data_IF_814431426744
#
_entry.id   IF_814431426744
#
_cell.length_a   1.000
_cell.length_b   1.000
_cell.length_c   1.000
_cell.angle_alpha   90.00
_cell.angle_beta   90.00
_cell.angle_gamma   90.00
#
_symmetry.space_group_name_H-M   'P 1'
#
loop_
_entity.id
_entity.type
_entity.pdbx_description
1 polymer ?
#
# COMPACT_ATOMS: atom_id res chain seq x y z
N UNK A 1 25.98 -49.53 40.58
CA UNK A 1 24.90 -49.07 39.82
C UNK A 1 25.24 -49.46 38.41
N UNK A 2 24.17 -49.78 37.66
CA UNK A 2 24.57 -50.37 36.26
C UNK A 2 23.82 -49.28 35.39
N UNK A 3 24.78 -48.90 34.91
CA UNK A 3 24.13 -47.72 33.24
C UNK A 3 24.02 -49.01 31.89
N UNK A 4 22.69 -48.56 31.90
CA UNK A 4 22.08 -48.80 30.33
C UNK A 4 21.93 -48.08 29.20
N UNK A 5 23.32 -48.31 28.26
CA UNK A 5 22.95 -47.84 26.94
C UNK A 5 21.58 -48.18 26.14
N UNK A 6 21.01 -47.36 25.55
CA UNK A 6 19.43 -47.58 24.85
C UNK A 6 20.25 -46.63 23.08
N UNK A 7 20.51 -47.68 22.04
CA UNK A 7 20.42 -47.58 21.01
C UNK A 7 19.50 -47.64 20.21
N UNK A 8 19.02 -46.78 19.55
CA UNK A 8 17.76 -46.48 18.63
C UNK A 8 18.66 -46.24 17.16
N UNK A 9 17.99 -47.40 16.49
CA UNK A 9 18.16 -47.32 15.08
C UNK A 9 16.77 -46.67 14.59
N UNK A 10 16.68 -46.39 13.30
CA UNK A 10 15.65 -46.00 12.54
C UNK A 10 15.86 -45.65 11.24
N UNK A 11 15.00 -46.02 10.26
CA UNK A 11 14.96 -46.49 8.82
C UNK A 11 14.74 -45.67 7.93
N UNK A 12 15.85 -45.59 6.85
CA UNK A 12 15.23 -44.80 5.63
C UNK A 12 14.47 -45.42 5.28
N UNK A 13 13.24 -44.68 4.47
CA UNK A 13 12.19 -44.94 3.58
C UNK A 13 12.38 -44.15 2.32
N UNK A 14 12.66 -45.00 1.35
CA UNK A 14 12.68 -44.07 0.00
C UNK A 14 11.10 -43.65 -0.42
N UNK A 15 11.12 -42.36 -1.11
CA UNK A 15 10.21 -41.55 -1.54
C UNK A 15 10.17 -41.81 -3.60
N UNK A 16 8.45 -42.77 -3.57
CA UNK A 16 8.48 -43.02 -4.93
C UNK A 16 7.90 -41.62 -5.80
N UNK A 17 8.89 -41.29 -7.10
CA UNK A 17 8.45 -40.43 -7.73
C UNK A 17 7.11 -40.39 -8.84
N UNK A 18 6.13 -39.62 -8.53
CA UNK A 18 5.03 -39.42 -9.62
C UNK A 18 5.85 -38.40 -10.42
N UNK A 19 5.07 -38.72 -12.22
CA UNK A 19 4.74 -38.16 -12.83
C UNK A 19 3.88 -36.45 -13.03
N UNK A 20 3.99 -35.38 -12.64
CA UNK A 20 3.24 -34.42 -12.52
C UNK A 20 2.43 -33.76 -14.07
N UNK A 21 1.91 -34.09 -14.63
CA UNK A 21 1.00 -33.70 -15.93
C UNK A 21 1.01 -32.22 -15.94
N UNK A 22 1.49 -31.88 -16.74
CA UNK A 22 1.27 -29.93 -17.14
C UNK A 22 0.01 -30.16 -17.30
N UNK A 23 -0.82 -29.62 -16.63
CA UNK A 23 -2.18 -28.82 -17.87
C UNK A 23 -2.41 -27.69 -17.15
N UNK A 24 -2.48 -27.34 -18.48
CA UNK A 24 -2.58 -25.40 -18.80
C UNK A 24 -3.49 -24.56 -18.07
N UNK A 25 -2.95 -23.87 -17.29
CA UNK A 25 -3.85 -22.75 -16.82
C UNK A 25 -4.50 -21.63 -17.44
N UNK A 26 -6.35 -22.44 -17.39
CA UNK A 26 -6.98 -21.26 -17.94
C UNK A 26 -7.07 -19.79 -17.15
N UNK A 27 -7.30 -18.65 -17.59
CA UNK A 27 -7.17 -17.65 -17.55
C UNK A 27 -8.58 -17.26 -16.93
N UNK A 28 -8.08 -16.83 -15.39
CA UNK A 28 -9.03 -16.12 -14.04
C UNK A 28 -9.36 -15.16 -14.79
N UNK A 29 -10.89 -14.72 -14.65
CA UNK A 29 -11.52 -13.42 -15.19
C UNK A 29 -11.36 -12.91 -14.19
N UNK A 30 -10.38 -11.42 -14.45
CA UNK A 30 -10.71 -10.69 -13.57
C UNK A 30 -11.72 -9.97 -13.62
N UNK A 31 -12.12 -9.94 -11.75
CA UNK A 31 -13.52 -9.76 -11.25
C UNK A 31 -13.76 -7.94 -11.41
N UNK A 32 -14.66 -7.93 -12.12
CA UNK A 32 -14.71 -6.30 -12.53
C UNK A 32 -15.30 -5.71 -11.26
N UNK A 33 -14.51 -4.97 -10.76
CA UNK A 33 -15.42 -4.01 -9.77
C UNK A 33 -15.90 -2.97 -10.73
N UNK A 34 -17.17 -2.85 -10.41
CA UNK A 34 -17.80 -1.74 -10.23
C UNK A 34 -17.45 -0.87 -9.35
N UNK A 35 -17.35 0.45 -10.18
CA UNK A 35 -16.68 1.65 -9.72
C UNK A 35 -17.46 2.36 -8.66
N UNK A 36 -17.00 1.77 -7.47
CA UNK A 36 -17.59 2.13 -6.27
C UNK A 36 -17.59 3.60 -5.92
N UNK A 37 -18.83 3.87 -5.47
CA UNK A 37 -19.38 4.91 -5.82
C UNK A 37 -18.20 5.83 -4.74
N UNK A 38 -17.49 7.10 -5.42
CA UNK A 38 -16.43 7.77 -4.68
C UNK A 38 -16.94 8.22 -3.05
N UNK A 39 -16.39 8.04 -2.15
CA UNK A 39 -16.81 8.36 -1.04
C UNK A 39 -16.93 10.53 -1.33
N UNK A 40 -18.25 11.14 -0.71
CA UNK A 40 -18.29 12.55 -0.67
C UNK A 40 -16.96 13.71 -0.28
N UNK A 41 -16.87 12.77 0.74
CA UNK A 41 -14.93 13.71 1.45
C UNK A 41 -14.29 14.13 1.19
N UNK A 42 -13.70 12.45 -0.05
CA UNK A 42 -12.80 12.49 -1.14
C UNK A 42 -13.03 13.34 -2.42
N UNK A 43 -13.85 13.55 -2.98
CA UNK A 43 -14.87 15.10 -3.92
C UNK A 43 -14.30 15.82 -3.56
N UNK A 44 -14.41 16.30 -2.28
CA UNK A 44 -14.38 17.65 -1.37
C UNK A 44 -12.25 17.78 -1.41
N UNK A 45 -12.29 16.79 -0.28
CA UNK A 45 -10.73 16.42 -0.24
C UNK A 45 -9.99 16.87 -1.90
N UNK A 46 -10.55 15.94 -2.83
CA UNK A 46 -9.27 16.39 -3.91
C UNK A 46 -9.52 17.97 -4.82
N UNK A 47 -9.72 18.84 -4.57
CA UNK A 47 -9.58 20.18 -4.74
C UNK A 47 -9.14 20.66 -3.83
N UNK A 48 -8.75 20.49 -2.47
CA UNK A 48 -8.05 20.98 -1.68
C UNK A 48 -6.50 19.79 -1.98
N UNK A 49 -6.72 18.90 -2.01
CA UNK A 49 -5.26 18.24 -2.90
C UNK A 49 -4.96 19.04 -3.84
N UNK A 50 -5.25 19.46 -4.76
CA UNK A 50 -4.93 20.17 -5.95
C UNK A 50 -4.47 21.17 -6.08
N UNK A 51 -4.85 21.76 -4.79
CA UNK A 51 -4.08 23.18 -4.59
C UNK A 51 -2.89 22.87 -3.64
N UNK A 52 -2.63 22.01 -3.69
CA UNK A 52 -1.90 21.81 -2.23
C UNK A 52 -2.00 21.99 -0.58
N UNK A 53 -3.17 22.06 -0.75
CA UNK A 53 -3.59 22.72 0.81
C UNK A 53 -4.13 21.54 1.58
N UNK A 54 -2.81 21.01 1.99
CA UNK A 54 -3.21 19.64 2.80
C UNK A 54 -3.56 19.48 4.32
N UNK A 55 -3.59 20.53 4.93
CA UNK A 55 -3.72 20.76 6.20
C UNK A 55 -5.68 21.00 5.86
N UNK A 56 -6.41 21.53 5.17
CA UNK A 56 -7.32 21.49 5.06
C UNK A 56 -8.05 19.93 4.63
N UNK A 57 -7.53 19.85 3.47
CA UNK A 57 -7.49 18.22 3.51
C UNK A 57 -7.74 17.20 4.38
N UNK A 58 -6.46 17.62 5.05
CA UNK A 58 -6.32 16.23 6.43
C UNK A 58 -7.31 16.79 7.00
N UNK A 59 -7.78 17.67 7.86
CA UNK A 59 -8.66 18.13 8.71
C UNK A 59 -10.15 17.69 8.19
N UNK A 60 -10.60 17.57 6.86
CA UNK A 60 -11.21 17.38 6.37
C UNK A 60 -11.56 15.78 6.49
N UNK A 61 -10.66 15.28 5.87
CA UNK A 61 -10.82 13.25 5.94
C UNK A 61 -10.65 13.05 7.24
N UNK A 62 -10.02 14.00 8.29
CA UNK A 62 -9.68 12.94 9.72
C UNK A 62 -11.22 12.65 10.40
N UNK A 63 -12.32 13.66 9.72
CA UNK A 63 -14.07 14.06 10.13
C UNK A 63 -15.07 12.65 9.35
N UNK A 64 -14.11 11.91 8.28
CA UNK A 64 -15.14 11.73 7.14
C UNK A 64 -15.23 10.08 7.62
N UNK A 65 -14.47 9.54 8.35
CA UNK A 65 -14.96 8.28 8.85
C UNK A 65 -13.99 7.27 8.91
N UNK A 66 -14.07 6.01 8.57
CA UNK A 66 -13.30 4.44 8.73
C UNK A 66 -12.95 4.24 7.23
N UNK A 67 -13.38 4.50 6.13
CA UNK A 67 -13.46 4.58 5.19
C UNK A 67 -12.18 3.95 4.78
N UNK A 68 -11.75 3.31 3.92
CA UNK A 68 -10.28 3.05 3.72
C UNK A 68 -9.71 4.14 2.55
N UNK A 69 -10.04 4.39 1.63
CA UNK A 69 -9.75 5.01 0.55
C UNK A 69 -9.51 6.60 0.99
N UNK A 70 -10.53 7.06 2.14
CA UNK A 70 -10.81 8.06 2.95
C UNK A 70 -9.18 8.03 4.10
N UNK A 71 -9.38 6.90 4.62
CA UNK A 71 -7.81 6.80 5.86
C UNK A 71 -6.24 7.12 4.70
N UNK A 72 -6.56 6.33 3.36
CA UNK A 72 -5.50 5.95 2.61
C UNK A 72 -4.89 7.32 2.13
N UNK A 73 -6.04 8.65 1.62
CA UNK A 73 -5.67 9.66 1.25
C UNK A 73 -5.18 10.87 2.34
N UNK A 74 -5.77 10.78 3.56
CA UNK A 74 -5.98 11.19 5.08
C UNK A 74 -3.83 11.01 5.18
N UNK A 75 -3.75 9.40 5.64
CA UNK A 75 -2.44 9.15 5.64
C UNK A 75 -1.14 9.91 4.62
N UNK A 76 -1.94 9.60 3.15
CA UNK A 76 -0.64 10.98 2.33
C UNK A 76 -0.51 12.03 2.80
N UNK A 77 -1.58 12.77 3.04
CA UNK A 77 -1.39 14.40 3.50
C UNK A 77 -1.03 14.24 4.63
N UNK A 78 -0.67 13.59 5.05
CA UNK A 78 -0.19 13.58 6.70
C UNK A 78 1.57 13.67 5.90
N UNK A 79 1.49 12.91 5.39
CA UNK A 79 3.50 12.58 4.83
C UNK A 79 3.72 13.88 4.63
N UNK A 80 2.44 14.33 3.38
CA UNK A 80 3.15 15.32 2.30
C UNK A 80 3.56 16.83 3.43
N UNK A 81 2.53 16.87 4.81
CA UNK A 81 2.64 17.66 6.05
C UNK A 81 3.65 17.53 6.88
N UNK A 82 4.67 16.07 6.48
CA UNK A 82 5.41 15.77 7.57
C UNK A 82 5.28 15.47 8.96
N UNK A 83 3.68 15.16 8.86
CA UNK A 83 3.57 14.53 10.31
C UNK A 83 3.73 12.83 9.88
N UNK A 84 4.46 12.26 9.91
CA UNK A 84 5.02 10.68 9.89
C UNK A 84 4.62 10.36 10.55
N UNK A 85 4.77 10.42 12.13
CA UNK A 85 4.02 9.29 12.67
C UNK A 85 2.93 9.27 13.20
N UNK A 86 1.93 10.56 12.91
CA UNK A 86 0.07 10.13 12.26
C UNK A 86 0.14 9.78 11.76
N UNK A 87 0.71 9.65 10.19
CA UNK A 87 0.55 9.35 9.10
C UNK A 87 0.68 7.33 9.14
N UNK A 88 1.83 6.83 9.71
CA UNK A 88 1.86 5.75 10.04
C UNK A 88 1.03 5.01 11.24
N UNK A 89 0.29 6.43 12.02
CA UNK A 89 -0.69 5.33 12.64
C UNK A 89 -1.99 5.13 12.12
N UNK A 90 -2.50 5.56 11.12
CA UNK A 90 -3.44 5.74 10.36
C UNK A 90 -3.29 4.70 9.49
N UNK A 91 -2.10 4.44 8.83
CA UNK A 91 -1.88 3.79 7.83
C UNK A 91 -2.34 1.88 8.46
N UNK A 92 -1.05 1.83 9.81
CA UNK A 92 -1.49 0.75 10.84
C UNK A 92 -2.97 -0.08 11.09
N UNK A 93 -3.85 1.05 11.17
CA UNK A 93 -4.71 0.70 11.75
C UNK A 93 -5.75 0.27 10.70
N UNK A 94 -5.70 0.10 9.65
CA UNK A 94 -6.17 -0.53 8.32
C UNK A 94 -5.66 -1.74 7.28
N UNK A 95 -4.07 -1.06 7.38
CA UNK A 95 -3.65 -2.15 6.60
C UNK A 95 -2.82 -3.38 7.62
N UNK A 96 -2.67 -3.57 8.95
CA UNK A 96 -2.69 -4.56 9.43
C UNK A 96 -3.69 -5.10 10.18
N UNK A 97 -3.90 -6.54 11.05
CA UNK A 97 -4.96 -6.72 11.63
C UNK A 97 -4.81 -6.77 12.91
N UNK A 98 -5.18 -5.68 13.74
CA UNK A 98 -5.12 -5.62 14.92
C UNK A 98 -4.29 -6.61 16.06
N UNK A 99 -3.92 -5.75 16.84
CA UNK A 99 -2.62 -6.61 17.57
C UNK A 99 -1.84 -7.94 16.97
N UNK A 100 -1.40 -7.50 15.54
CA UNK A 100 -0.49 -8.21 14.69
C UNK A 100 0.22 -7.70 14.11
N UNK A 101 1.31 -7.70 13.40
CA UNK A 101 2.05 -7.81 12.28
C UNK A 101 1.58 -8.42 10.87
N UNK A 102 0.70 -8.64 11.27
CA UNK A 102 0.06 -9.38 9.96
C UNK A 102 -0.85 -8.27 8.96
N UNK A 103 -0.21 -8.28 7.90
CA UNK A 103 -1.39 -7.37 6.55
C UNK A 103 -2.89 -7.57 6.34
N UNK A 104 -3.32 -6.76 6.11
CA UNK A 104 -4.67 -7.49 5.67
C UNK A 104 -5.00 -7.76 3.92
N UNK A 105 -5.17 -8.97 3.69
CA UNK A 105 -5.42 -9.31 2.24
C UNK A 105 -6.23 -8.41 1.39
N UNK A 106 -7.36 -7.75 2.14
CA UNK A 106 -7.94 -7.22 1.23
C UNK A 106 -7.83 -5.60 1.35
N UNK A 107 -6.73 -5.40 1.41
CA UNK A 107 -6.51 -3.72 1.26
C UNK A 107 -5.83 -3.11 -0.19
N UNK A 108 -5.94 -2.44 -0.50
CA UNK A 108 -5.34 -2.29 -1.98
C UNK A 108 -3.77 -1.89 -2.30
N UNK A 109 -2.99 -2.70 -2.90
CA UNK A 109 -2.06 -2.08 -3.11
C UNK A 109 -1.53 -0.91 -2.97
N UNK A 110 -1.94 -0.05 -3.16
CA UNK A 110 -2.03 1.52 -3.31
C UNK A 110 -1.37 1.83 -1.32
N UNK A 111 -2.39 1.27 -0.87
CA UNK A 111 -2.50 1.44 0.78
C UNK A 111 -1.11 0.98 1.49
N UNK A 112 -1.04 -0.51 0.70
CA UNK A 112 0.21 -1.21 0.97
C UNK A 112 1.55 -0.25 1.13
N UNK A 113 1.58 0.27 -0.29
CA UNK A 113 2.88 1.14 -0.79
C UNK A 113 3.09 2.42 -0.02
N UNK A 114 1.94 3.24 0.19
CA UNK A 114 1.66 4.27 1.02
C UNK A 114 2.33 4.46 2.33
N UNK A 115 1.81 2.65 3.36
CA UNK A 115 1.83 2.71 4.21
C UNK A 115 3.87 2.37 4.39
N UNK A 116 4.16 1.55 3.29
CA UNK A 116 5.61 1.48 3.38
C UNK A 116 6.58 2.79 3.30
N UNK A 117 5.88 3.32 2.41
CA UNK A 117 6.30 4.85 1.92
C UNK A 117 6.43 5.90 3.42
N UNK A 118 5.17 5.46 4.41
CA UNK A 118 5.26 6.15 6.04
C UNK A 118 6.16 5.58 6.43
N UNK A 119 6.66 3.98 6.47
CA UNK A 119 7.60 3.41 7.52
C UNK A 119 9.10 3.74 7.25
N UNK A 120 9.20 4.03 5.81
CA UNK A 120 10.50 4.66 5.37
C UNK A 120 10.48 6.00 5.86
N UNK A 121 9.64 7.18 5.59
CA UNK A 121 9.81 7.99 6.47
C UNK A 121 10.23 8.23 7.98
N UNK A 122 9.57 7.28 8.43
CA UNK A 122 9.82 6.83 9.75
C UNK A 122 11.53 6.43 9.92
N UNK A 123 11.70 5.92 9.20
CA UNK A 123 13.27 5.61 9.68
C UNK A 123 13.17 4.12 9.93
N UNK A 124 11.80 3.39 9.39
CA UNK A 124 12.02 1.80 9.55
C UNK A 124 11.73 1.16 8.18
N UNK A 125 13.42 1.05 7.38
CA UNK A 125 13.28 0.00 6.13
C UNK A 125 13.03 -1.42 6.32
N UNK A 126 13.11 -2.03 7.13
CA UNK A 126 12.72 -3.56 7.65
C UNK A 126 11.35 -3.60 7.39
N UNK A 127 10.63 -2.58 8.04
CA UNK A 127 8.92 -2.57 8.00
C UNK A 127 8.46 -2.42 6.89
N UNK A 128 8.88 -1.44 5.94
CA UNK A 128 8.94 -0.94 4.69
C UNK A 128 8.71 -1.94 3.40
N UNK A 129 9.89 -2.94 3.65
CA UNK A 129 10.22 -3.97 2.22
C UNK A 129 9.43 -5.06 2.88
N UNK A 130 8.73 -5.47 4.20
CA UNK A 130 8.09 -6.10 4.30
C UNK A 130 6.55 -6.27 3.69
N UNK A 131 6.41 -4.52 4.11
CA UNK A 131 4.67 -4.33 3.27
C UNK A 131 4.92 -4.15 1.92
N UNK A 132 5.90 -3.79 1.00
CA UNK A 132 6.54 -4.18 -0.17
C UNK A 132 6.98 -5.83 -0.58
N UNK A 133 6.74 -6.36 0.14
CA UNK A 133 6.77 -8.04 -0.39
C UNK A 133 5.73 -8.58 -0.25
N UNK A 134 4.45 -8.32 0.79
CA UNK A 134 3.37 -8.55 0.49
C UNK A 134 2.31 -7.61 -0.59
N UNK A 135 2.52 -6.64 -1.33
CA UNK A 135 2.31 -6.16 -2.73
C UNK A 135 2.76 -7.12 -3.87
N UNK A 136 1.25 -7.52 -4.51
CA UNK A 136 1.13 -8.17 -5.64
C UNK A 136 1.70 -7.62 -7.06
N UNK A 137 2.26 -6.70 -7.01
CA UNK A 137 2.79 -5.80 -7.70
C UNK A 137 4.05 -4.85 -7.57
N UNK A 138 4.93 -6.19 -7.89
CA UNK A 138 6.37 -5.43 -7.48
C UNK A 138 7.01 -4.52 -8.71
N UNK A 139 6.35 -4.24 -10.06
CA UNK A 139 6.46 -3.37 -10.79
C UNK A 139 6.31 -2.41 -10.87
N UNK A 140 4.78 -1.98 -10.01
CA UNK A 140 4.82 -0.89 -10.02
C UNK A 140 5.59 0.31 -9.52
N UNK A 141 5.40 1.79 -10.41
CA UNK A 141 6.45 2.53 -10.59
C UNK A 141 6.58 3.37 -8.86
N UNK A 142 5.90 3.15 -8.00
CA UNK A 142 6.18 3.82 -6.55
C UNK A 142 6.70 2.55 -5.50
N UNK A 143 6.48 1.57 -5.88
CA UNK A 143 7.12 0.43 -5.57
C UNK A 143 8.80 0.10 -6.06
N UNK A 144 8.78 0.87 -7.12
CA UNK A 144 10.21 0.30 -7.41
C UNK A 144 10.76 1.90 -6.74
N UNK A 145 10.62 2.64 -7.08
CA UNK A 145 10.95 4.28 -6.44
C UNK A 145 11.09 3.64 -5.26
N UNK A 146 10.25 3.27 -4.14
CA UNK A 146 11.03 3.02 -2.51
C UNK A 146 12.17 2.02 -2.31
N UNK A 147 11.78 1.03 -3.31
CA UNK A 147 13.20 -0.11 -3.53
C UNK A 147 14.33 0.68 -4.41
N UNK A 148 14.12 1.34 -4.82
CA UNK A 148 15.52 2.32 -5.18
C UNK A 148 15.74 3.55 -4.07
N UNK A 149 15.16 4.05 -3.34
CA UNK A 149 15.26 4.76 -2.40
C UNK A 149 16.54 3.99 -1.15
N UNK A 150 15.92 2.76 -1.05
CA UNK A 150 16.23 2.02 -0.14
C UNK A 150 18.05 1.35 -0.09
N UNK A 151 17.97 1.04 -1.43
CA UNK A 151 19.04 0.49 -2.16
C UNK A 151 19.92 1.73 -2.23
N UNK A 152 19.45 3.10 -2.66
CA UNK A 152 20.54 4.54 -2.08
C UNK A 152 21.32 4.40 -0.77
N UNK A 153 20.15 4.04 0.09
CA UNK A 153 20.10 4.72 1.64
C UNK A 153 21.25 3.05 2.04
N UNK A 154 20.80 1.84 1.68
CA UNK A 154 22.22 1.06 2.21
C UNK A 154 23.36 1.23 1.30
N UNK A 155 23.47 1.48 0.39
CA UNK A 155 25.14 2.10 -0.56
C UNK A 155 25.27 3.20 0.50
N UNK A 156 24.84 4.40 1.47
CA UNK A 156 25.65 5.40 2.38
C UNK A 156 26.06 4.63 3.53
N UNK A 157 25.71 3.00 3.60
CA UNK A 157 26.15 2.47 4.73
C UNK A 157 27.76 2.01 4.64
N UNK A 158 28.48 2.35 5.93
CA UNK A 158 29.50 1.65 6.64
C UNK A 158 29.82 -0.10 5.98
N UNK A 159 30.64 -0.23 5.91
CA UNK A 159 30.52 -1.66 5.63
C UNK A 159 30.03 -2.68 6.61
N UNK A 160 30.44 -2.08 7.64
CA UNK A 160 30.11 -2.95 9.14
C UNK A 160 28.58 -2.83 9.24
N UNK A 161 28.04 -1.70 8.96
CA UNK A 161 26.71 -0.95 9.53
C UNK A 161 25.76 -2.14 8.17
N UNK A 162 26.50 -2.00 6.90
CA UNK A 162 25.66 -3.03 6.22
C UNK A 162 25.50 -4.15 5.93
N UNK A 163 26.80 -4.72 5.95
CA UNK A 163 26.49 -6.23 6.83
C UNK A 163 25.21 -6.25 7.94
N UNK A 164 25.70 -5.86 9.11
CA UNK A 164 24.79 -5.70 10.32
C UNK A 164 23.49 -5.93 10.26
N UNK A 165 23.21 -4.69 9.23
CA UNK A 165 21.64 -4.71 8.58
C UNK A 165 21.36 -5.71 7.53
N UNK A 166 22.29 -6.36 6.47
CA UNK A 166 22.03 -7.84 5.74
C UNK A 166 21.77 -9.22 6.47
N UNK A 167 22.48 -8.98 7.89
CA UNK A 167 22.66 -10.68 8.38
C UNK A 167 21.87 -10.50 9.43
N UNK A 168 21.57 -9.66 10.10
CA UNK A 168 20.65 -9.40 11.23
C UNK A 168 19.26 -8.40 11.56
N UNK A 169 19.61 -7.59 10.30
CA UNK A 169 18.42 -7.16 10.30
C UNK A 169 18.09 -5.98 10.80
N UNK A 170 19.47 -5.63 11.55
CA UNK A 170 19.24 -4.61 12.85
C UNK A 170 19.04 -2.74 12.13
N UNK A 171 18.19 -2.02 12.15
CA UNK A 171 18.63 -0.95 11.73
C UNK A 171 19.12 -0.54 12.67
N UNK A 172 20.49 0.98 11.44
CA UNK A 172 20.85 1.80 12.44
C UNK A 172 20.38 2.79 13.04
N UNK A 173 20.68 3.28 13.98
CA UNK A 173 20.28 4.38 15.30
C UNK A 173 19.83 5.53 14.00
N UNK A 174 18.79 6.13 14.65
CA UNK A 174 18.47 7.78 13.72
C UNK A 174 18.80 7.70 11.98
N UNK A 175 18.35 6.02 11.30
CA UNK A 175 17.61 5.92 9.98
C UNK A 175 16.56 6.95 9.38
N UNK A 176 17.69 7.55 8.65
CA UNK A 176 16.78 8.45 7.56
C UNK A 176 16.84 8.32 6.40
N UNK A 177 15.84 8.35 5.66
CA UNK A 177 15.92 7.55 3.94
C UNK A 177 14.98 9.07 3.66
N UNK A 178 15.79 9.88 2.44
CA UNK A 178 15.29 10.54 1.86
C UNK A 178 15.03 10.21 0.58
N UNK A 179 13.83 10.44 0.65
CA UNK A 179 12.68 10.28 -1.03
C UNK A 179 13.05 11.80 -1.71
N UNK A 180 13.78 11.26 -3.21
CA UNK A 180 13.42 12.32 -4.07
C UNK A 180 12.58 12.59 -4.97
N UNK A 181 11.00 11.48 -4.35
CA UNK A 181 9.59 11.91 -5.07
C UNK A 181 8.92 12.30 -4.10
N UNK A 182 7.19 12.76 -4.09
CA UNK A 182 6.84 13.16 -3.72
C UNK A 182 5.71 11.83 -2.94
N UNK A 183 5.69 12.25 -1.19
CA UNK A 183 5.37 10.76 -0.64
C UNK A 183 3.71 10.28 -0.92
N UNK A 184 3.69 9.22 -1.55
CA UNK A 184 2.42 8.55 -1.27
C UNK A 184 2.23 8.63 -2.63
N UNK A 185 0.53 8.15 -2.95
CA UNK A 185 -0.07 7.84 -4.37
C UNK A 185 -1.84 7.83 -4.12
N UNK A 186 -2.13 8.43 -4.54
CA UNK A 186 -4.01 8.78 -4.41
C UNK A 186 -4.67 7.80 -5.08
N UNK A 187 -5.19 6.66 -4.79
CA UNK A 187 -5.94 6.01 -5.73
C UNK A 187 -7.01 6.41 -6.04
N UNK A 188 -7.84 7.34 -6.17
CA UNK A 188 -9.10 7.77 -6.65
C UNK A 188 -9.03 8.46 -7.54
N UNK A 189 -9.33 8.36 -9.21
CA UNK A 189 -9.76 9.32 -9.95
C UNK A 189 -11.15 9.71 -9.68
N UNK A 190 -11.10 11.35 -9.37
CA UNK A 190 -12.67 12.24 -9.59
C UNK A 190 -12.92 12.29 -10.97
N UNK A 191 -13.70 11.76 -11.49
CA UNK A 191 -14.30 12.40 -12.77
C UNK A 191 -15.33 13.42 -12.96
N UNK A 192 -14.44 14.49 -12.99
CA UNK A 192 -15.28 15.68 -12.61
C UNK A 192 -15.87 15.87 -13.57
N UNK A 193 -17.32 16.15 -13.00
CA UNK A 193 -18.33 16.48 -14.11
C UNK A 193 -17.82 17.39 -15.23
N UNK A 194 -17.82 16.84 -16.57
CA UNK A 194 -17.66 17.66 -18.19
C UNK A 194 -18.48 19.01 -18.29
N UNK A 195 -18.45 20.31 -17.60
CA UNK A 195 -19.00 21.53 -17.36
C UNK A 195 -20.02 21.35 -19.01
N UNK A 196 -20.76 21.03 -18.73
CA UNK A 196 -21.99 21.06 -19.39
C UNK A 196 -21.56 21.41 -21.17
N UNK A 197 -21.46 19.95 -22.18
CA UNK A 197 -21.90 20.05 -23.30
C UNK A 197 -23.09 20.86 -23.80
N UNK A 198 -23.27 21.50 -24.43
CA UNK A 198 -24.72 21.83 -25.14
C UNK A 198 -25.13 21.10 -24.67
N UNK A 199 -26.87 21.46 -23.71
CA UNK A 199 -28.02 20.52 -23.17
C UNK A 199 -28.71 20.58 -25.15
N UNK A 200 -29.30 19.75 -25.48
CA UNK A 200 -29.62 19.72 -26.24
C UNK A 200 -30.87 19.85 -26.58
N UNK A 201 -31.41 20.87 -27.54
CA UNK A 201 -32.68 21.74 -27.22
C UNK A 201 -33.89 20.34 -26.99
N UNK A 202 -34.52 20.28 -26.08
CA UNK A 202 -35.60 19.79 -26.04
C UNK A 202 -36.66 19.79 -26.67
N UNK A 203 -37.25 19.07 -27.78
CA UNK A 203 -38.12 19.44 -28.47
C UNK A 203 -39.49 19.30 -27.82
N UNK A 204 -40.16 20.87 -28.23
CA UNK A 204 -41.20 20.97 -27.61
C UNK A 204 -42.66 20.11 -28.57
N UNK A 205 -42.83 18.97 -28.07
CA UNK A 205 -43.91 18.86 -29.18
C UNK A 205 -45.06 19.31 -28.78
N UNK A 206 -44.91 20.34 -29.49
CA UNK A 206 -46.90 21.49 -29.69
C UNK A 206 -47.70 20.20 -30.03
N UNK A 207 -48.64 19.81 -29.21
CA UNK A 207 -50.15 18.98 -29.47
C UNK A 207 -51.10 20.44 -30.20
N UNK A 208 -50.98 20.02 -31.08
CA UNK A 208 -52.33 20.87 -32.19
C UNK A 208 -53.57 19.89 -31.76
N UNK A 209 -54.48 20.43 -30.99
CA UNK A 209 -56.00 20.09 -31.20
C UNK A 209 -56.65 20.91 -32.41
N UNK A 210 -57.40 19.33 -33.14
CA UNK A 210 -58.41 20.12 -33.97
C UNK A 210 -59.23 18.87 -34.47
#
# INVERSE_FOLDING_TARGET
MKVTTMSARNHSKNVTKQPTNSKSAEGNPSHGESPSAIHPALQKAWHLIHRGEYTAAANLLSSAGRDTQVRNALGVCLMRLGRVDPAVDVFRSFVLMPGTLIERVEVSNACKRNFATALLMKGFPSGALSVLAATRDPDHIMAVRLHSAISQWEKSLSWLRWLDWKLNGVEPSKCHIKLDFEPGEFDFSVELPNPAGPSKPRKASLKMAA
#
